data_IF_226006112637
#
_entry.id   IF_226006112637
#
_cell.length_a   1.000
_cell.length_b   1.000
_cell.length_c   1.000
_cell.angle_alpha   90.00
_cell.angle_beta   90.00
_cell.angle_gamma   90.00
#
_symmetry.space_group_name_H-M   'P 1'
#
loop_
_entity.id
_entity.type
_entity.pdbx_description
1 polymer ?
#
# COMPACT_ATOMS: atom_id res chain seq x y z
N UNK A 1 32.32 73.89 -18.95
CA UNK A 1 33.34 72.30 -18.83
C UNK A 1 32.75 71.71 -17.16
N UNK A 2 31.45 71.85 -16.39
CA UNK A 2 30.95 71.88 -15.32
C UNK A 2 29.67 70.34 -15.94
N UNK A 3 28.68 70.83 -17.05
CA UNK A 3 27.96 69.58 -17.33
C UNK A 3 28.08 68.32 -17.81
N UNK A 4 29.64 68.37 -18.40
CA UNK A 4 30.51 66.95 -18.77
C UNK A 4 30.85 66.23 -18.01
N UNK A 5 31.14 66.51 -16.76
CA UNK A 5 31.87 66.07 -15.47
C UNK A 5 30.74 65.04 -15.21
N UNK A 6 29.02 65.66 -14.91
CA UNK A 6 28.38 65.55 -14.43
C UNK A 6 27.67 64.23 -15.36
N UNK A 7 27.55 63.96 -16.29
CA UNK A 7 26.93 63.46 -17.41
C UNK A 7 28.01 62.00 -17.63
N UNK A 8 29.28 61.94 -17.04
CA UNK A 8 30.23 60.57 -17.04
C UNK A 8 29.88 60.31 -16.05
N UNK A 9 30.01 60.69 -14.47
CA UNK A 9 29.44 60.14 -13.65
C UNK A 9 28.08 59.47 -13.51
N UNK A 10 27.16 60.04 -13.85
CA UNK A 10 25.65 59.67 -14.35
C UNK A 10 25.87 58.29 -15.27
N UNK A 11 26.83 57.94 -16.23
CA UNK A 11 27.46 57.16 -17.05
C UNK A 11 27.47 55.74 -16.12
N UNK A 12 29.06 56.21 -15.33
CA UNK A 12 29.39 55.25 -14.69
C UNK A 12 28.19 54.36 -13.20
N UNK A 13 27.30 55.18 -12.85
CA UNK A 13 26.78 55.03 -11.71
C UNK A 13 25.90 54.05 -12.67
N UNK A 14 25.23 54.09 -13.61
CA UNK A 14 24.11 53.34 -14.28
C UNK A 14 24.53 51.98 -14.58
N UNK A 15 26.00 52.16 -15.20
CA UNK A 15 27.02 50.74 -15.65
C UNK A 15 27.29 50.34 -14.06
N UNK A 16 27.53 50.54 -13.56
CA UNK A 16 27.87 49.89 -12.20
C UNK A 16 26.79 49.21 -11.45
N UNK A 17 25.41 50.10 -11.89
CA UNK A 17 23.68 49.36 -11.30
C UNK A 17 23.71 48.67 -12.19
N UNK A 18 23.80 48.29 -13.79
CA UNK A 18 23.31 47.05 -14.22
C UNK A 18 24.45 45.83 -14.30
N UNK A 19 25.52 46.21 -14.14
CA UNK A 19 26.65 44.91 -13.57
C UNK A 19 25.92 44.71 -12.52
N UNK A 20 25.81 45.36 -11.12
CA UNK A 20 25.22 44.78 -10.09
C UNK A 20 23.81 43.59 -10.24
N UNK A 21 22.67 44.48 -11.11
CA UNK A 21 21.98 43.93 -11.41
C UNK A 21 21.98 42.10 -11.91
N UNK A 22 23.01 42.40 -12.76
CA UNK A 22 22.99 41.23 -13.94
C UNK A 22 24.28 40.03 -12.89
N UNK A 23 25.05 40.46 -11.88
CA UNK A 23 25.21 39.38 -10.74
C UNK A 23 24.29 39.15 -10.01
N UNK A 24 23.54 39.77 -8.98
CA UNK A 24 22.51 39.30 -7.94
C UNK A 24 21.43 38.68 -9.04
N UNK A 25 21.04 38.62 -10.31
CA UNK A 25 20.24 37.83 -11.65
C UNK A 25 21.19 36.05 -11.59
N UNK A 26 22.39 36.24 -11.59
CA UNK A 26 23.18 35.44 -12.04
C UNK A 26 23.19 34.36 -10.80
N UNK A 27 23.26 35.13 -9.43
CA UNK A 27 23.09 34.00 -8.56
C UNK A 27 21.89 33.69 -8.15
N UNK A 28 20.93 34.41 -8.26
CA UNK A 28 19.23 33.90 -8.35
C UNK A 28 19.37 33.13 -9.05
N UNK A 29 19.76 33.05 -10.67
CA UNK A 29 19.42 31.79 -11.33
C UNK A 29 19.96 30.26 -10.96
N UNK A 30 21.79 30.75 -10.13
CA UNK A 30 22.55 29.87 -9.50
C UNK A 30 21.50 28.65 -8.67
N UNK A 31 20.99 29.68 -7.42
CA UNK A 31 20.18 29.01 -6.30
C UNK A 31 18.91 28.50 -7.18
N UNK A 32 18.15 29.17 -7.93
CA UNK A 32 16.87 28.26 -8.40
C UNK A 32 17.46 27.19 -8.85
N UNK A 33 18.83 26.68 -9.71
CA UNK A 33 19.47 25.57 -10.23
C UNK A 33 19.22 24.49 -8.91
N UNK A 34 19.78 24.97 -8.13
CA UNK A 34 20.38 24.26 -7.35
C UNK A 34 19.05 23.77 -6.48
N UNK A 35 18.35 24.16 -6.55
CA UNK A 35 17.19 24.04 -5.76
C UNK A 35 15.95 23.02 -6.32
N UNK A 36 16.14 23.20 -7.99
CA UNK A 36 15.49 22.67 -9.00
C UNK A 36 15.97 20.96 -8.63
N UNK A 37 17.67 20.66 -8.69
CA UNK A 37 18.33 20.34 -8.48
C UNK A 37 17.95 19.34 -7.16
N UNK A 38 17.55 19.61 -6.16
CA UNK A 38 17.13 19.30 -4.20
C UNK A 38 16.00 18.94 -4.47
N UNK A 39 14.98 19.74 -5.17
CA UNK A 39 13.94 19.03 -5.22
C UNK A 39 13.53 17.62 -6.19
N UNK A 40 14.44 17.21 -7.82
CA UNK A 40 14.28 15.89 -8.40
C UNK A 40 14.98 15.49 -7.17
N UNK A 41 16.12 15.47 -6.42
CA UNK A 41 16.79 14.54 -5.64
C UNK A 41 15.59 13.67 -4.09
N UNK A 42 14.85 14.95 -4.18
CA UNK A 42 13.70 14.39 -2.74
C UNK A 42 13.03 13.47 -3.35
N UNK A 43 12.55 13.61 -4.74
CA UNK A 43 11.44 13.20 -5.57
C UNK A 43 11.92 11.62 -5.72
N UNK A 44 12.84 11.23 -6.00
CA UNK A 44 13.77 10.07 -6.48
C UNK A 44 14.05 9.37 -4.94
N UNK A 45 14.06 10.11 -3.77
CA UNK A 45 14.52 9.35 -2.77
C UNK A 45 13.20 9.37 -1.99
N UNK A 46 12.15 10.26 -2.20
CA UNK A 46 10.33 10.03 -1.64
C UNK A 46 9.77 8.23 -2.73
N UNK A 47 10.10 8.40 -3.88
CA UNK A 47 9.79 7.30 -4.77
C UNK A 47 10.63 5.91 -4.14
N UNK A 48 11.67 6.26 -3.83
CA UNK A 48 12.49 5.06 -3.44
C UNK A 48 12.04 4.12 -1.81
N UNK A 49 11.92 5.55 -1.21
CA UNK A 49 11.21 5.28 -0.02
C UNK A 49 10.05 4.22 0.01
N UNK A 50 9.39 4.81 -0.68
CA UNK A 50 7.63 4.00 -1.14
C UNK A 50 8.14 2.63 -1.80
N UNK A 51 9.01 2.46 -2.64
CA UNK A 51 9.22 1.25 -2.73
C UNK A 51 10.23 0.14 -2.04
N UNK A 52 10.87 0.44 -1.38
CA UNK A 52 10.91 -0.27 -0.26
C UNK A 52 10.41 -0.98 1.14
N UNK A 53 9.12 0.25 1.21
CA UNK A 53 8.09 -0.32 1.79
C UNK A 53 6.90 -1.43 1.42
N UNK A 54 6.65 -1.38 0.17
CA UNK A 54 5.99 -2.16 -0.88
C UNK A 54 7.23 -3.36 -0.56
N UNK A 55 8.42 -3.22 -0.96
CA UNK A 55 8.96 -4.38 -1.43
C UNK A 55 8.95 -5.12 0.30
N UNK A 56 8.82 -4.51 1.28
CA UNK A 56 9.05 -5.17 2.48
C UNK A 56 7.69 -5.81 2.72
N UNK A 57 6.71 -5.00 2.76
CA UNK A 57 5.30 -5.61 2.62
C UNK A 57 5.05 -6.84 1.68
N UNK A 58 5.50 -6.50 0.64
CA UNK A 58 5.47 -8.35 -0.18
C UNK A 58 6.25 -9.42 0.49
N UNK A 59 7.43 -8.77 1.05
CA UNK A 59 8.38 -10.03 1.93
C UNK A 59 8.03 -10.68 3.46
N UNK A 60 7.34 -9.66 3.68
CA UNK A 60 6.36 -9.89 5.54
C UNK A 60 5.51 -11.17 5.19
N UNK A 61 4.89 -10.77 3.91
CA UNK A 61 3.25 -11.06 3.48
C UNK A 61 3.31 -12.59 3.03
N UNK A 62 4.53 -12.83 2.08
CA UNK A 62 5.30 -14.01 1.63
C UNK A 62 5.80 -14.77 2.68
N UNK A 63 6.23 -14.30 3.55
CA UNK A 63 6.74 -15.57 4.87
C UNK A 63 5.69 -15.59 6.00
N UNK A 64 4.44 -14.80 5.92
CA UNK A 64 3.35 -15.31 6.85
C UNK A 64 2.66 -16.21 6.09
N UNK A 65 2.66 -16.07 4.64
CA UNK A 65 2.23 -17.81 3.89
C UNK A 65 2.60 -18.60 3.94
N UNK A 66 4.24 -18.43 3.94
CA UNK A 66 4.91 -19.74 3.48
C UNK A 66 4.28 -20.23 5.28
N UNK A 67 4.74 -19.29 6.25
CA UNK A 67 4.82 -20.39 7.72
C UNK A 67 3.40 -20.36 7.96
N UNK A 68 2.27 -19.74 7.55
CA UNK A 68 1.43 -20.61 7.75
C UNK A 68 0.93 -21.41 7.04
N UNK A 69 1.45 -22.03 5.57
CA UNK A 69 1.09 -22.95 4.91
C UNK A 69 2.28 -24.50 5.78
N UNK A 70 3.53 -23.92 6.29
CA UNK A 70 4.25 -24.85 6.96
C UNK A 70 3.26 -25.15 8.58
N UNK A 71 2.76 -24.49 9.39
CA UNK A 71 2.21 -24.53 10.13
C UNK A 71 1.05 -25.78 9.75
N UNK A 72 0.12 -25.66 8.75
CA UNK A 72 -0.76 -26.36 8.35
C UNK A 72 -0.33 -27.39 8.11
N UNK A 73 0.85 -28.05 7.66
CA UNK A 73 1.45 -28.88 7.38
C UNK A 73 2.07 -29.72 8.52
N UNK A 74 2.62 -29.02 9.03
CA UNK A 74 3.19 -29.41 10.86
C UNK A 74 1.66 -30.09 11.45
N UNK A 75 0.35 -29.26 11.41
CA UNK A 75 -0.66 -29.95 12.02
C UNK A 75 -1.28 -31.61 11.83
N UNK A 76 -1.52 -31.13 10.20
CA UNK A 76 -1.81 -32.24 9.73
C UNK A 76 -1.12 -33.65 10.00
N UNK A 77 0.72 -33.36 10.06
CA UNK A 77 1.09 -34.37 10.24
C UNK A 77 1.06 -35.15 11.58
N UNK A 78 0.92 -33.88 12.89
CA UNK A 78 0.35 -34.33 14.26
C UNK A 78 -0.74 -35.15 14.45
N UNK A 79 -1.97 -34.61 13.65
CA UNK A 79 -3.37 -35.02 13.62
C UNK A 79 -3.00 -36.69 12.62
N UNK A 80 -2.13 -36.78 12.07
CA UNK A 80 -1.63 -38.22 11.27
C UNK A 80 -0.94 -39.11 12.39
N UNK A 81 0.17 -38.82 12.84
CA UNK A 81 0.78 -39.66 13.71
C UNK A 81 -0.41 -39.53 15.03
N UNK A 82 -1.17 -38.80 15.66
CA UNK A 82 -2.51 -39.21 16.56
C UNK A 82 -3.19 -40.26 15.87
N UNK A 83 -3.53 -40.34 14.84
CA UNK A 83 -4.45 -41.31 13.92
C UNK A 83 -3.56 -42.61 14.29
N UNK A 84 -2.58 -42.89 13.70
CA UNK A 84 -1.57 -44.61 13.75
C UNK A 84 -1.36 -44.34 15.13
N UNK A 85 -1.26 -43.69 16.30
CA UNK A 85 -1.60 -43.99 17.74
C UNK A 85 -2.52 -44.75 17.83
N UNK A 86 -3.86 -44.10 17.53
CA UNK A 86 -4.98 -44.72 17.60
C UNK A 86 -5.32 -46.09 17.22
N UNK A 87 -5.00 -46.30 16.04
CA UNK A 87 -4.72 -47.66 15.46
C UNK A 87 -4.33 -48.67 15.96
N UNK A 88 -3.02 -48.49 17.02
CA UNK A 88 -2.79 -49.55 17.65
C UNK A 88 -3.52 -50.12 19.05
N UNK A 89 -5.03 -49.66 18.52
CA UNK A 89 -5.71 -49.91 19.74
C UNK A 89 -5.35 -49.40 21.14
N UNK A 90 -4.61 -48.43 21.47
CA UNK A 90 -4.12 -47.41 22.29
C UNK A 90 -5.49 -46.87 22.75
N UNK A 91 -6.20 -46.50 24.18
CA UNK A 91 -7.58 -45.36 24.42
C UNK A 91 -6.78 -43.82 24.56
N UNK A 92 -7.83 -42.93 24.05
CA UNK A 92 -7.28 -41.59 23.74
C UNK A 92 -6.76 -41.19 24.99
N UNK A 93 -7.01 -41.46 26.38
CA UNK A 93 -6.53 -41.05 27.49
C UNK A 93 -5.05 -41.45 27.66
N UNK A 94 -4.55 -42.87 27.27
CA UNK A 94 -3.43 -43.17 27.01
C UNK A 94 -2.21 -42.45 26.27
N UNK A 95 -3.22 -41.92 25.03
CA UNK A 95 -2.40 -40.98 23.95
C UNK A 95 -2.08 -39.74 24.50
N UNK A 96 -3.58 -39.19 24.93
CA UNK A 96 -3.41 -37.64 25.81
C UNK A 96 -2.35 -37.41 26.88
N UNK A 97 -2.00 -38.70 27.68
CA UNK A 97 -0.78 -38.76 28.69
C UNK A 97 0.45 -39.03 28.15
N UNK A 98 0.64 -40.08 27.04
CA UNK A 98 2.02 -39.90 26.62
C UNK A 98 2.51 -38.80 25.54
N UNK A 99 1.62 -37.71 25.11
CA UNK A 99 1.87 -36.94 24.31
C UNK A 99 1.72 -35.34 25.41
N UNK A 100 1.48 -35.72 26.09
CA UNK A 100 1.06 -34.62 27.74
C UNK A 100 0.09 -33.11 26.48
N UNK A 101 -0.50 -34.10 25.77
CA UNK A 101 -2.03 -33.16 25.46
C UNK A 101 -3.18 -33.01 25.66
N UNK A 102 -4.05 -32.20 25.94
CA UNK A 102 -5.61 -32.90 26.64
C UNK A 102 -6.00 -33.56 26.04
N UNK A 103 -7.19 -34.27 26.36
CA UNK A 103 -7.88 -35.60 25.73
C UNK A 103 -8.79 -35.25 24.44
N UNK A 104 -9.01 -33.84 24.48
CA UNK A 104 -9.82 -32.83 23.71
C UNK A 104 -9.05 -33.00 22.42
N UNK A 105 -7.85 -32.88 22.21
CA UNK A 105 -6.87 -32.38 21.46
C UNK A 105 -6.60 -34.02 20.39
N UNK A 106 -6.75 -34.88 21.22
CA UNK A 106 -6.72 -36.42 20.81
C UNK A 106 -7.56 -36.96 19.60
N UNK A 107 -7.96 -36.01 18.25
CA UNK A 107 -8.75 -36.38 17.78
C UNK A 107 -8.20 -36.85 16.32
N UNK A 108 -8.92 -38.25 15.66
CA UNK A 108 -8.59 -39.20 14.76
C UNK A 108 -9.31 -37.32 13.29
N UNK A 109 -8.05 -37.31 12.45
CA UNK A 109 -8.03 -36.41 11.62
C UNK A 109 -9.11 -36.86 10.53
N UNK A 110 -10.14 -36.33 10.68
CA UNK A 110 -11.27 -36.29 9.23
C UNK A 110 -10.56 -36.43 8.47
N UNK A 111 -10.52 -37.58 7.46
CA UNK A 111 -9.74 -37.73 6.35
C UNK A 111 -11.11 -36.46 5.30
N UNK A 112 -10.49 -35.45 4.83
CA UNK A 112 -10.97 -34.56 4.08
C UNK A 112 -11.25 -35.08 2.25
N UNK A 113 -12.33 -36.43 2.69
CA UNK A 113 -12.34 -36.37 1.15
C UNK A 113 -12.98 -35.27 0.06
N UNK A 114 -11.89 -35.49 -0.93
CA UNK A 114 -12.55 -33.98 -1.84
C UNK A 114 -13.93 -33.70 -1.77
N UNK A 115 -14.43 -32.67 -1.13
CA UNK A 115 -15.48 -31.99 -1.59
C UNK A 115 -15.56 -31.80 -2.93
N UNK A 116 -15.93 -31.89 -3.81
CA UNK A 116 -15.92 -31.16 -5.59
C UNK A 116 -16.91 -29.93 -5.17
N UNK A 117 -16.64 -29.15 -5.94
CA UNK A 117 -17.62 -27.86 -6.06
C UNK A 117 -18.68 -28.35 -6.87
N UNK A 118 -19.44 -28.80 -6.12
CA UNK A 118 -21.00 -28.87 -7.54
C UNK A 118 -21.46 -27.39 -7.30
N UNK A 119 -20.95 -26.87 -8.83
CA UNK A 119 -21.96 -25.95 -9.60
C UNK A 119 -23.86 -26.12 -9.30
N UNK A 120 -24.40 -25.54 -8.97
CA UNK A 120 -25.33 -24.91 -8.98
C UNK A 120 -25.79 -23.19 -9.85
N UNK A 121 -25.71 -23.75 -11.08
CA UNK A 121 -26.03 -22.41 -12.11
C UNK A 121 -27.90 -22.79 -12.00
N UNK A 122 -28.16 -21.39 -11.95
CA UNK A 122 -29.79 -21.18 -12.42
C UNK A 122 -30.92 -21.92 -12.39
N UNK A 123 -31.82 -20.98 -11.72
CA UNK A 123 -33.23 -21.02 -12.42
C UNK A 123 -33.57 -19.43 -12.11
N UNK A 124 -33.78 -19.01 -12.83
CA UNK A 124 -34.27 -17.63 -13.16
C UNK A 124 -36.11 -17.89 -13.59
N UNK A 125 -37.19 -17.56 -13.03
CA UNK A 125 -38.08 -17.26 -13.33
C UNK A 125 -38.67 -15.57 -12.66
N UNK A 126 -39.04 -14.95 -13.99
CA UNK A 126 -39.14 -13.12 -13.97
C UNK A 126 -40.89 -12.86 -13.55
N UNK A 127 -40.72 -11.83 -13.80
CA UNK A 127 -42.35 -11.15 -14.13
C UNK A 127 -42.64 -10.86 -12.91
N UNK A 128 -43.47 -9.28 -12.65
CA UNK A 128 -43.65 -8.09 -13.43
C UNK A 128 -43.12 -6.89 -13.16
N UNK A 129 -42.70 -6.01 -13.43
CA UNK A 129 -43.22 -4.23 -12.71
C UNK A 129 -44.20 -3.92 -13.90
N UNK A 130 -45.05 -2.98 -13.43
CA UNK A 130 -45.02 -1.40 -13.52
C UNK A 130 -45.70 -0.55 -12.66
N UNK A 131 -45.45 0.59 -12.45
CA UNK A 131 -46.26 1.44 -12.17
C UNK A 131 -46.12 2.06 -11.07
N UNK A 132 -45.60 3.82 -10.57
CA UNK A 132 -45.68 4.65 -11.93
C UNK A 132 -45.75 6.12 -10.75
N UNK A 133 -45.27 6.77 -11.27
CA UNK A 133 -45.13 8.03 -10.76
C UNK A 133 -44.70 9.29 -9.56
N UNK A 134 -44.28 9.83 -9.19
CA UNK A 134 -44.37 11.39 -9.92
C UNK A 134 -43.29 12.35 -9.48
N UNK A 135 -42.28 12.71 -9.27
CA UNK A 135 -41.49 14.00 -9.79
C UNK A 135 -41.71 15.00 -8.74
N UNK A 136 -41.08 16.11 -8.88
CA UNK A 136 -39.61 16.85 -9.18
C UNK A 136 -39.39 17.64 -8.40
N UNK A 137 -37.88 18.44 -8.68
CA UNK A 137 -36.97 19.28 -8.62
C UNK A 137 -36.78 20.17 -7.96
N UNK A 138 -35.45 20.65 -6.91
CA UNK A 138 -34.50 22.22 -7.50
C UNK A 138 -33.55 22.38 -6.46
N UNK A 139 -32.15 22.07 -7.76
CA UNK A 139 -31.91 23.39 -8.30
C UNK A 139 -31.28 24.68 -7.12
N UNK A 140 -29.79 24.96 -6.76
CA UNK A 140 -29.63 26.31 -6.29
C UNK A 140 -27.97 26.00 -6.16
N UNK A 141 -27.03 25.90 -7.19
CA UNK A 141 -26.54 27.02 -7.88
C UNK A 141 -25.42 27.97 -6.75
N UNK A 142 -24.52 28.07 -6.85
CA UNK A 142 -23.64 29.08 -6.45
C UNK A 142 -23.82 30.38 -5.43
N UNK A 143 -21.87 30.28 -4.39
CA UNK A 143 -21.37 31.78 -4.90
C UNK A 143 -19.96 31.50 -4.32
N UNK A 144 -18.74 31.76 -5.00
CA UNK A 144 -17.99 32.32 -4.80
C UNK A 144 -17.52 33.57 -3.90
N UNK A 145 -17.28 33.90 -3.00
CA UNK A 145 -16.91 35.77 -2.27
C UNK A 145 -15.60 35.72 -2.19
N UNK A 146 -14.22 35.72 -2.57
CA UNK A 146 -13.65 37.19 -3.12
C UNK A 146 -13.34 38.00 -1.80
#
# INVERSE_FOLDING_TARGET
MAQVRTSGKQAAARKAARERAVERAAEFRRRQEQLEELAAEYFVAADAVDGINEDAEARIQKIRDEAAAAVADAEERARAIIGRMLDTKVTRDEVAERLGVPVRDVKRAKTKAATAPESRSDDVTGEAQPGGGDSPVETGAESYAA
#
